data_IF_080772832178
#
_entry.id   IF_080772832178
#
_cell.length_a   1.000
_cell.length_b   1.000
_cell.length_c   1.000
_cell.angle_alpha   90.00
_cell.angle_beta   90.00
_cell.angle_gamma   90.00
#
_symmetry.space_group_name_H-M   'P 1'
#
loop_
_entity.id
_entity.type
_entity.pdbx_description
1 polymer ?
#
# COMPACT_ATOMS: atom_id res chain seq x y z
N UNK A 1 9.16 -6.32 -14.47
CA UNK A 1 8.11 -6.29 -13.80
C UNK A 1 8.33 -5.77 -12.57
N UNK A 2 7.01 -5.06 -12.20
CA UNK A 2 7.33 -4.77 -10.80
C UNK A 2 6.29 -4.54 -10.06
N UNK A 3 6.38 -4.97 -9.17
CA UNK A 3 5.63 -6.15 -7.63
C UNK A 3 5.49 -4.95 -6.56
N UNK A 4 4.65 -5.65 -6.07
CA UNK A 4 4.12 -4.41 -4.72
C UNK A 4 3.65 -4.74 -3.57
N UNK A 5 4.24 -4.45 -2.47
CA UNK A 5 4.35 -5.51 -1.11
C UNK A 5 4.07 -3.94 -0.20
N UNK A 6 3.15 -4.25 0.50
CA UNK A 6 3.48 -3.72 2.04
C UNK A 6 3.40 -4.25 3.52
N UNK A 7 3.63 -4.04 4.55
CA UNK A 7 3.96 -4.63 5.45
C UNK A 7 3.52 -4.23 7.23
N UNK A 8 3.59 -4.63 8.25
CA UNK A 8 3.51 -4.34 9.46
C UNK A 8 3.82 -2.86 10.03
N UNK A 9 4.98 -2.14 9.56
CA UNK A 9 6.14 -1.40 10.03
C UNK A 9 5.62 -0.31 9.32
N UNK A 10 4.66 -0.31 8.30
CA UNK A 10 3.87 0.61 7.47
C UNK A 10 4.80 1.04 6.07
N UNK A 11 5.80 0.34 5.96
CA UNK A 11 6.28 0.88 4.58
C UNK A 11 5.65 -0.13 3.44
N UNK A 12 6.17 0.46 2.50
CA UNK A 12 5.79 -0.58 0.70
C UNK A 12 6.99 -0.34 0.42
N UNK A 13 7.20 -1.53 -0.17
CA UNK A 13 8.21 -2.02 -0.74
C UNK A 13 8.14 -2.54 -2.47
N UNK A 14 8.46 -1.82 -3.76
CA UNK A 14 9.04 -1.71 -4.55
C UNK A 14 9.36 -2.66 -5.27
N UNK A 15 9.77 -4.06 -5.94
CA UNK A 15 10.34 -4.83 -6.14
C UNK A 15 10.65 -5.10 -7.85
N UNK A 16 11.60 -4.88 -8.37
CA UNK A 16 11.83 -4.71 -9.71
C UNK A 16 12.52 -6.05 -10.34
N UNK A 17 12.21 -6.66 -10.65
CA UNK A 17 13.22 -8.10 -11.74
C UNK A 17 13.56 -7.54 -13.32
N UNK A 18 15.21 -7.26 -13.29
CA UNK A 18 15.94 -6.88 -14.25
C UNK A 18 15.78 -8.42 -15.31
N UNK A 19 15.44 -7.40 -16.08
CA UNK A 19 15.51 -8.45 -17.38
C UNK A 19 17.12 -8.87 -17.67
N UNK A 20 17.76 -10.04 -17.21
CA UNK A 20 18.95 -10.01 -17.16
C UNK A 20 18.97 -11.62 -18.23
N UNK A 21 19.64 -11.56 -18.89
CA UNK A 21 20.04 -12.85 -20.01
C UNK A 21 19.79 -14.41 -19.24
N UNK A 22 19.69 -15.12 -20.18
CA UNK A 22 19.48 -16.60 -19.38
C UNK A 22 20.24 -17.07 -18.56
N UNK A 23 21.34 -16.45 -18.38
CA UNK A 23 22.64 -17.52 -17.30
C UNK A 23 22.97 -16.96 -16.51
N UNK A 24 22.39 -15.44 -15.75
CA UNK A 24 22.54 -15.14 -14.26
C UNK A 24 21.80 -14.85 -13.01
N UNK A 25 22.31 -15.37 -11.80
CA UNK A 25 21.04 -15.21 -10.72
C UNK A 25 20.16 -13.74 -10.89
N UNK A 26 19.23 -13.67 -10.93
CA UNK A 26 18.36 -12.08 -11.21
C UNK A 26 18.40 -11.90 -9.62
N UNK A 27 18.90 -11.15 -9.73
CA UNK A 27 18.75 -10.45 -7.67
C UNK A 27 17.45 -9.26 -8.06
N UNK A 28 16.70 -9.53 -7.48
CA UNK A 28 15.79 -8.42 -7.33
C UNK A 28 15.94 -6.81 -7.06
N UNK A 29 15.84 -5.65 -7.45
CA UNK A 29 16.14 -4.62 -6.77
C UNK A 29 14.82 -3.88 -5.94
N UNK A 30 14.62 -3.67 -4.90
CA UNK A 30 14.20 -3.56 -4.01
C UNK A 30 14.21 -1.87 -3.83
N UNK A 31 12.87 -1.01 -3.20
CA UNK A 31 12.89 0.27 -2.93
C UNK A 31 11.87 0.46 -2.20
N UNK A 32 12.42 1.11 -1.59
CA UNK A 32 11.08 1.05 0.08
C UNK A 32 10.61 2.71 0.05
N UNK A 33 9.33 2.71 0.45
CA UNK A 33 8.80 4.22 0.55
C UNK A 33 7.98 4.13 1.82
N UNK A 34 8.33 5.49 2.32
CA UNK A 34 7.28 6.32 3.30
C UNK A 34 8.72 5.63 4.91
N UNK A 35 8.13 6.23 5.52
CA UNK A 35 9.27 5.89 7.39
C UNK A 35 8.48 4.92 8.03
N UNK A 36 9.17 3.99 9.08
CA UNK A 36 8.66 3.06 10.36
C UNK A 36 7.96 3.64 10.46
N UNK A 37 6.24 3.46 10.93
CA UNK A 37 5.22 3.70 11.70
C UNK A 37 4.04 2.21 12.01
N UNK A 38 4.67 1.73 12.88
CA UNK A 38 3.42 0.84 13.12
C UNK A 38 2.13 1.01 13.21
N UNK A 39 1.69 2.33 13.44
CA UNK A 39 0.14 3.05 13.47
C UNK A 39 -0.04 3.13 12.18
N UNK A 40 0.49 3.11 10.68
CA UNK A 40 0.24 3.20 9.26
C UNK A 40 0.77 1.47 8.96
N UNK A 41 0.71 0.51 9.66
CA UNK A 41 0.58 -0.49 8.91
C UNK A 41 -0.04 -0.98 8.26
N UNK A 42 0.22 -1.58 6.74
CA UNK A 42 -0.70 -2.02 5.90
C UNK A 42 -1.60 -3.04 6.04
N UNK A 43 -2.66 -2.45 5.86
CA UNK A 43 -3.93 -3.70 6.09
C UNK A 43 -4.44 -4.47 4.72
N UNK A 44 -4.52 -3.90 3.60
CA UNK A 44 -4.88 -3.55 2.32
C UNK A 44 -3.93 -3.30 1.38
N UNK A 45 -3.58 -3.53 0.49
CA UNK A 45 -3.39 -3.28 -1.29
C UNK A 45 -3.84 -3.54 -2.09
N UNK A 46 -3.81 -2.95 -3.23
CA UNK A 46 -4.63 -3.45 -4.28
C UNK A 46 -4.23 -2.55 -5.72
N UNK A 47 -4.36 -3.07 -6.67
CA UNK A 47 -4.06 -1.58 -8.20
C UNK A 47 -5.52 -1.39 -8.57
N UNK A 48 -5.24 -0.65 -9.04
CA UNK A 48 -6.79 0.38 -9.42
C UNK A 48 -6.55 1.34 -10.80
N UNK A 49 -7.10 1.25 -11.51
CA UNK A 49 -7.25 2.37 -12.27
C UNK A 49 -8.19 3.67 -11.83
N UNK A 50 -7.89 4.37 -11.60
CA UNK A 50 -8.19 5.61 -10.96
C UNK A 50 -7.41 6.82 -11.20
N UNK A 51 -8.12 8.25 -10.96
CA UNK A 51 -7.95 9.66 -11.49
C UNK A 51 -7.36 9.81 -12.80
N UNK A 52 -8.44 9.40 -13.66
CA UNK A 52 -7.49 9.56 -14.75
C UNK A 52 -7.17 8.11 -15.94
N UNK A 53 -7.33 6.72 -15.27
CA UNK A 53 -7.24 5.48 -15.92
C UNK A 53 -6.18 5.15 -15.66
N UNK A 54 -5.01 5.99 -14.87
CA UNK A 54 -3.61 5.34 -14.78
C UNK A 54 -3.53 4.09 -13.30
N UNK A 55 -2.67 3.54 -13.76
CA UNK A 55 -2.83 2.20 -12.42
C UNK A 55 -2.29 2.93 -11.29
N UNK A 56 -3.23 2.98 -10.21
CA UNK A 56 -2.56 3.54 -9.04
C UNK A 56 -2.60 2.61 -8.18
N UNK A 57 -1.70 2.63 -6.63
CA UNK A 57 -1.86 1.86 -5.61
C UNK A 57 -3.06 2.55 -5.06
N UNK A 58 -3.81 1.35 -4.58
CA UNK A 58 -4.58 1.86 -3.18
C UNK A 58 -4.22 1.19 -2.07
N UNK A 59 -4.03 1.79 -1.10
CA UNK A 59 -3.76 1.36 0.29
C UNK A 59 -4.37 1.63 1.58
N UNK A 60 -4.98 0.62 2.30
CA UNK A 60 -5.73 1.23 3.42
C UNK A 60 -4.62 0.59 4.58
N UNK A 61 -4.77 1.68 5.40
CA UNK A 61 -3.63 1.36 6.57
C UNK A 61 -4.70 1.13 8.07
N UNK A 62 -3.60 0.37 8.99
CA UNK A 62 -3.82 0.44 10.31
C UNK A 62 -4.39 2.28 10.76
N UNK A 63 -5.53 2.73 11.26
CA UNK A 63 -5.39 3.40 11.55
C UNK A 63 -7.21 4.50 10.95
N UNK A 64 -7.49 3.36 9.80
CA UNK A 64 -7.84 3.77 9.19
C UNK A 64 -8.01 5.11 7.82
N UNK A 65 -6.99 5.06 7.52
CA UNK A 65 -6.23 6.12 6.38
C UNK A 65 -6.30 4.87 5.25
N UNK A 66 -6.43 5.37 3.92
CA UNK A 66 -6.69 4.97 2.67
C UNK A 66 -6.00 5.78 1.93
N UNK A 67 -5.11 5.67 1.40
CA UNK A 67 -3.82 6.17 0.11
C UNK A 67 -4.38 5.74 -1.10
N UNK A 68 -4.50 6.62 -1.93
CA UNK A 68 -3.65 6.40 -3.24
C UNK A 68 -2.68 7.10 -3.61
N UNK A 69 -1.84 6.07 -4.30
CA UNK A 69 -0.29 6.48 -4.38
C UNK A 69 -0.12 5.92 -5.89
N UNK A 70 0.85 6.69 -6.42
CA UNK A 70 1.47 6.59 -7.91
C UNK A 70 2.57 6.09 -7.61
N UNK A 71 2.90 4.84 -8.25
CA UNK A 71 3.90 3.47 -8.09
C UNK A 71 5.14 4.58 -9.33
N UNK A 72 4.42 5.15 -10.48
CA UNK A 72 5.58 5.68 -11.07
C UNK A 72 5.96 7.38 -10.17
N UNK A 73 5.55 8.14 -9.77
CA UNK A 73 6.36 8.58 -8.87
C UNK A 73 6.63 8.85 -7.43
N UNK A 74 7.18 7.57 -7.30
CA UNK A 74 8.55 7.31 -6.55
C UNK A 74 7.76 7.03 -5.28
N UNK A 75 6.04 6.42 -4.87
CA UNK A 75 5.01 6.06 -4.14
C UNK A 75 4.89 7.57 -3.53
N UNK A 76 5.00 8.84 -4.16
CA UNK A 76 3.96 9.57 -4.13
C UNK A 76 2.39 9.38 -3.66
N UNK A 77 1.92 10.06 -2.92
CA UNK A 77 0.35 10.13 -2.25
C UNK A 77 -0.11 11.19 -2.86
N UNK A 78 -1.12 10.61 -3.78
CA UNK A 78 -1.64 11.26 -4.77
C UNK A 78 -3.01 12.02 -4.41
N UNK A 79 -3.70 11.10 -3.33
CA UNK A 79 -4.96 11.66 -2.21
C UNK A 79 -4.79 10.61 -1.29
N UNK A 80 -5.40 11.10 -0.19
CA UNK A 80 -5.75 10.76 0.62
C UNK A 80 -7.06 10.82 1.43
N UNK A 81 -7.90 9.38 2.62
CA UNK A 81 -8.98 9.47 2.77
C UNK A 81 -8.92 8.99 4.10
N UNK A 82 -10.16 9.38 5.15
CA UNK A 82 -9.98 8.61 6.10
C UNK A 82 -11.25 7.69 6.93
N UNK A 83 -11.35 6.56 6.98
CA UNK A 83 -12.20 6.09 7.37
C UNK A 83 -12.70 6.06 8.87
N UNK A 84 -13.59 7.12 9.28
CA UNK A 84 -13.54 7.15 11.32
C UNK A 84 -14.08 5.87 11.87
N UNK A 85 -15.19 4.90 10.87
CA UNK A 85 -15.11 3.44 11.48
C UNK A 85 -14.50 2.94 11.65
N UNK A 86 -12.95 2.89 11.16
CA UNK A 86 -11.83 2.23 11.35
C UNK A 86 -10.91 2.81 12.17
N UNK A 87 -10.46 4.06 12.33
CA UNK A 87 -9.57 4.72 12.76
C UNK A 87 -10.27 5.52 14.32
N UNK A 88 -11.23 4.87 14.93
CA UNK A 88 -12.28 4.82 16.44
C UNK A 88 -11.66 3.64 17.40
N UNK A 89 -10.70 3.55 17.35
CA UNK A 89 -10.47 2.76 19.12
C UNK A 89 -9.06 3.73 19.65
N UNK A 90 -9.04 4.45 20.15
CA UNK A 90 -7.84 5.30 20.80
C UNK A 90 -7.87 5.00 21.94
N UNK A 91 -9.09 3.72 22.89
CA UNK A 91 -9.22 3.22 24.07
C UNK A 91 -9.09 1.45 23.91
N UNK A 92 -9.22 1.19 22.70
CA UNK A 92 -9.43 -0.14 23.37
C UNK A 92 -8.10 -0.81 22.55
N UNK A 93 -7.50 -2.08 23.73
CA UNK A 93 -6.32 -3.05 23.26
C UNK A 93 -6.15 -3.42 21.75
N UNK A 94 -4.84 -2.83 21.16
CA UNK A 94 -4.20 -3.00 20.21
C UNK A 94 -5.15 -4.28 19.37
N UNK A 95 -5.40 -5.50 20.13
CA UNK A 95 -5.82 -6.94 19.79
C UNK A 95 -6.97 -6.75 19.23
N UNK A 96 -8.13 -5.88 19.41
CA UNK A 96 -9.01 -5.41 18.94
C UNK A 96 -9.44 -4.24 17.97
N UNK A 97 -8.52 -3.91 17.28
CA UNK A 97 -8.56 -2.50 16.04
C UNK A 97 -9.30 -3.14 15.29
N UNK A 98 -10.43 -2.43 14.54
CA UNK A 98 -11.27 -2.69 13.74
C UNK A 98 -10.08 -2.60 12.31
N UNK A 99 -10.30 -3.67 11.48
CA UNK A 99 -9.47 -3.75 10.54
C UNK A 99 -10.53 -3.47 9.02
N UNK A 100 -9.89 -3.42 7.92
CA UNK A 100 -10.37 -3.24 6.35
C UNK A 100 -10.76 -4.53 5.99
N UNK A 101 -12.32 -5.35 5.75
CA UNK A 101 -12.40 -6.50 5.80
C UNK A 101 -12.95 -6.63 4.01
N UNK A 102 -12.47 -6.19 3.23
CA UNK A 102 -12.37 -5.82 1.61
C UNK A 102 -12.10 -4.45 0.94
N UNK A 103 -11.19 -3.94 0.49
CA UNK A 103 -11.46 -2.71 -0.29
C UNK A 103 -12.05 -3.45 -1.92
N UNK A 104 -13.61 -2.96 -1.97
CA UNK A 104 -13.99 -3.16 -3.26
C UNK A 104 -14.17 -1.81 -3.83
N UNK A 105 -12.89 -2.01 -5.01
CA UNK A 105 -13.19 -0.90 -6.36
C UNK A 105 -14.02 -1.87 -7.17
N UNK A 106 -15.35 -0.64 -6.76
CA UNK A 106 -16.24 -0.75 -7.69
C UNK A 106 -15.77 -0.18 -9.05
N UNK A 107 -15.48 -0.93 -9.99
CA UNK A 107 -15.61 -0.08 -11.33
C UNK A 107 -16.69 0.10 -12.13
N UNK A 108 -17.49 1.88 -12.08
CA UNK A 108 -18.37 2.21 -12.67
C UNK A 108 -18.06 2.92 -13.87
#
# INVERSE_FOLDING_TARGET
MKYFTGDESGLIKAITFPKTSPQAEVKPVVTIWGEVDPALSIQMMCHAKILGGQKKLVVARRGGSIQIIDPYEEGKVCKEFNEDHVARDKKKSITKATKFVGLYAHDK
#
